data_IF_121261377816
#
_entry.id   IF_121261377816
#
_cell.length_a   1.000
_cell.length_b   1.000
_cell.length_c   1.000
_cell.angle_alpha   90.00
_cell.angle_beta   90.00
_cell.angle_gamma   90.00
#
_symmetry.space_group_name_H-M   'P 1'
#
loop_
_entity.id
_entity.type
_entity.pdbx_description
1 polymer ?
#
# COMPACT_ATOMS: atom_id res chain seq x y z
N UNK A 1 1.11 -4.47 -24.22
CA UNK A 1 2.61 -4.19 -23.29
C UNK A 1 2.61 -3.56 -22.14
N UNK A 2 1.89 -2.34 -22.40
CA UNK A 2 1.67 -1.42 -20.54
C UNK A 2 1.24 -2.83 -19.33
N UNK A 3 0.12 -2.95 -19.75
CA UNK A 3 -0.63 -3.95 -18.63
C UNK A 3 -0.15 -5.34 -18.20
N UNK A 4 0.85 -5.87 -19.10
CA UNK A 4 1.85 -7.34 -18.70
C UNK A 4 3.03 -6.56 -17.63
N UNK A 5 3.70 -5.41 -18.16
CA UNK A 5 4.81 -4.80 -17.23
C UNK A 5 3.86 -4.71 -15.82
N UNK A 6 2.91 -3.53 -15.57
CA UNK A 6 2.18 -3.65 -14.54
C UNK A 6 1.65 -4.74 -13.82
N UNK A 7 1.40 -5.85 -14.47
CA UNK A 7 1.05 -7.25 -13.83
C UNK A 7 2.40 -7.75 -13.09
N UNK A 8 3.49 -8.02 -13.83
CA UNK A 8 4.36 -8.07 -12.75
C UNK A 8 5.22 -7.42 -12.01
N UNK A 9 4.66 -6.20 -12.11
CA UNK A 9 4.90 -5.63 -10.76
C UNK A 9 4.34 -5.59 -9.97
N UNK A 10 2.72 -5.62 -9.75
CA UNK A 10 1.64 -4.88 -8.89
C UNK A 10 2.04 -6.53 -8.48
N UNK A 11 2.01 -7.31 -9.04
CA UNK A 11 1.48 -9.13 -8.11
C UNK A 11 2.46 -9.06 -7.41
N UNK A 12 4.32 -9.23 -7.18
CA UNK A 12 5.34 -9.29 -5.65
C UNK A 12 4.92 -7.78 -5.22
N UNK A 13 4.68 -6.58 -5.39
CA UNK A 13 4.28 -5.77 -4.31
C UNK A 13 3.05 -6.49 -3.65
N UNK A 14 2.16 -6.56 -4.35
CA UNK A 14 0.85 -7.51 -3.30
C UNK A 14 1.09 -8.29 -2.26
N UNK A 15 2.04 -9.16 -2.82
CA UNK A 15 2.31 -10.47 -1.99
C UNK A 15 3.37 -10.23 -0.74
N UNK A 16 4.51 -9.11 -1.37
CA UNK A 16 5.26 -8.69 -0.49
C UNK A 16 4.68 -8.08 0.33
N UNK A 17 3.78 -7.14 0.39
CA UNK A 17 3.16 -6.35 1.52
C UNK A 17 2.82 -7.28 2.74
N UNK A 18 1.31 -7.78 2.38
CA UNK A 18 1.24 -8.80 2.89
C UNK A 18 1.81 -10.04 3.89
N UNK A 19 3.39 -9.82 3.28
CA UNK A 19 4.26 -10.70 4.12
C UNK A 19 4.38 -10.28 4.96
N UNK A 20 4.98 -9.40 4.77
CA UNK A 20 5.95 -7.67 5.53
C UNK A 20 5.15 -7.48 6.51
N UNK A 21 3.42 -7.68 6.18
CA UNK A 21 2.74 -6.98 7.65
C UNK A 21 2.28 -8.12 8.72
N UNK A 22 2.71 -9.21 8.09
CA UNK A 22 2.54 -10.58 8.89
C UNK A 22 3.83 -10.84 9.77
N UNK A 23 5.15 -9.90 9.55
CA UNK A 23 6.34 -10.05 10.57
C UNK A 23 6.48 -9.33 11.54
N UNK A 24 5.66 -7.70 10.62
CA UNK A 24 5.11 -6.78 11.93
C UNK A 24 4.24 -7.09 12.76
N UNK A 25 3.07 -7.78 12.51
CA UNK A 25 2.60 -7.79 13.55
C UNK A 25 2.63 -8.75 14.70
N UNK A 26 2.74 -8.76 16.27
CA UNK A 26 2.27 -9.54 17.04
C UNK A 26 1.18 -10.64 16.51
N UNK A 27 1.58 -11.91 17.44
CA UNK A 27 1.05 -12.64 17.41
C UNK A 27 -0.82 -12.89 17.68
N UNK A 28 -0.87 -12.26 19.10
CA UNK A 28 -1.89 -11.93 20.03
C UNK A 28 -2.68 -10.35 19.36
N UNK A 29 -1.81 -10.00 18.15
CA UNK A 29 -3.13 -8.75 18.04
C UNK A 29 -3.32 -9.23 16.17
N UNK A 30 -2.79 -10.48 15.73
CA UNK A 30 -3.34 -10.07 14.13
C UNK A 30 -4.10 -10.15 13.38
N UNK A 31 -5.41 -10.64 14.11
CA UNK A 31 -6.62 -10.34 14.03
C UNK A 31 -6.93 -9.08 13.89
N UNK A 32 -6.46 -7.89 14.67
CA UNK A 32 -7.24 -6.40 14.14
C UNK A 32 -6.22 -5.81 13.36
N UNK A 33 -4.84 -5.97 13.31
CA UNK A 33 -3.84 -5.82 12.69
C UNK A 33 -3.96 -5.62 11.12
N UNK A 34 -5.03 -7.25 11.01
CA UNK A 34 -5.50 -7.80 9.39
C UNK A 34 -6.28 -7.17 9.11
N UNK A 35 -7.89 -6.79 10.48
CA UNK A 35 -8.59 -6.23 9.72
C UNK A 35 -8.61 -5.24 9.30
N UNK A 36 -7.68 -4.01 10.17
CA UNK A 36 -7.54 -2.69 9.75
C UNK A 36 -6.55 -2.77 8.48
N UNK A 37 -5.63 -3.70 8.26
CA UNK A 37 -5.16 -3.73 6.82
C UNK A 37 -6.29 -4.04 5.68
N UNK A 38 -7.23 -4.71 6.11
CA UNK A 38 -8.25 -5.23 4.88
C UNK A 38 -8.99 -3.99 4.71
N UNK A 39 -9.30 -3.23 6.19
CA UNK A 39 -9.99 -1.79 5.54
C UNK A 39 -9.75 -1.03 5.05
N UNK A 40 -7.99 -0.93 5.46
CA UNK A 40 -7.70 0.57 4.45
C UNK A 40 -7.12 0.12 3.27
N UNK A 41 -7.27 -1.04 2.52
CA UNK A 41 -7.32 -1.52 1.46
C UNK A 41 -8.60 -1.37 0.92
N UNK A 42 -9.93 -1.67 1.29
CA UNK A 42 -11.30 -1.43 0.84
C UNK A 42 -11.23 0.33 0.83
N UNK A 43 -11.18 1.27 1.74
CA UNK A 43 -11.27 2.61 1.74
C UNK A 43 -10.52 2.93 0.58
N UNK A 44 -9.10 2.57 0.28
CA UNK A 44 -8.35 2.83 -0.79
C UNK A 44 -9.13 2.60 -2.12
N UNK A 45 -10.13 1.51 -2.64
CA UNK A 45 -10.22 0.98 -3.42
C UNK A 45 -11.85 2.22 -3.73
N UNK A 46 -12.26 2.55 -2.82
CA UNK A 46 -13.64 3.91 -2.99
C UNK A 46 -12.77 4.83 -3.53
N UNK A 47 -11.35 5.75 -2.95
CA UNK A 47 -11.00 6.74 -2.90
C UNK A 47 -10.28 7.01 -4.53
N UNK A 48 -9.78 5.57 -4.55
CA UNK A 48 -8.85 5.86 -6.28
C UNK A 48 -9.63 6.27 -6.85
N UNK A 49 -10.78 5.87 -7.35
CA UNK A 49 -12.01 5.86 -8.66
C UNK A 49 -12.35 7.42 -8.48
N UNK A 50 -12.31 7.60 -7.39
CA UNK A 50 -13.42 8.77 -6.85
C UNK A 50 -12.19 10.41 -6.86
N UNK A 51 -11.06 10.00 -6.82
CA UNK A 51 -10.15 11.22 -6.51
C UNK A 51 -9.79 11.30 -8.30
N UNK A 52 -9.79 9.95 -8.84
CA UNK A 52 -9.18 10.07 -10.19
C UNK A 52 -10.24 11.13 -11.04
N UNK A 53 -11.15 10.36 -10.88
CA UNK A 53 -12.70 11.28 -11.79
C UNK A 53 -12.73 12.67 -10.93
N UNK A 54 -12.33 13.09 -10.38
CA UNK A 54 -12.82 14.58 -9.67
C UNK A 54 -11.24 15.23 -10.54
N UNK A 55 -10.49 14.26 -10.67
CA UNK A 55 -9.15 15.43 -11.75
C UNK A 55 -9.62 14.48 -13.22
N UNK A 56 -9.92 13.84 -13.60
CA UNK A 56 -10.51 13.89 -15.11
C UNK A 56 -11.96 14.78 -15.49
N UNK A 57 -12.32 15.19 -14.80
CA UNK A 57 -13.31 16.41 -15.24
C UNK A 57 -12.89 17.54 -15.65
N UNK A 58 -12.06 18.20 -14.52
CA UNK A 58 -11.26 19.63 -15.06
C UNK A 58 -10.07 19.88 -15.63
N UNK A 59 -9.42 18.72 -15.46
CA UNK A 59 -7.99 18.51 -16.46
C UNK A 59 -7.82 17.41 -17.36
N UNK A 60 -8.54 16.84 -17.28
CA UNK A 60 -8.90 15.25 -18.55
C UNK A 60 -7.37 14.29 -18.42
N UNK A 61 -7.66 13.25 -19.01
CA UNK A 61 -7.62 12.04 -18.48
C UNK A 61 -5.78 11.83 -18.40
N UNK A 62 -4.98 12.58 -19.13
CA UNK A 62 -3.44 12.78 -18.94
C UNK A 62 -2.90 12.91 -17.67
N UNK A 63 -3.62 14.50 -17.28
CA UNK A 63 -3.26 15.15 -15.97
C UNK A 63 -3.59 14.25 -14.89
N UNK A 64 -4.85 13.49 -14.86
CA UNK A 64 -5.23 12.45 -14.00
C UNK A 64 -4.73 11.59 -13.89
N UNK A 65 -3.88 10.36 -14.69
CA UNK A 65 -3.10 9.54 -14.78
C UNK A 65 -1.45 9.92 -14.30
N UNK A 66 -1.50 11.30 -14.84
CA UNK A 66 -0.56 11.52 -14.06
C UNK A 66 -0.12 11.39 -12.88
N UNK A 67 -1.21 11.84 -11.77
CA UNK A 67 -1.51 12.13 -10.58
C UNK A 67 -1.01 10.35 -10.03
N UNK A 68 -0.77 9.50 -10.25
CA UNK A 68 -0.46 8.32 -9.64
C UNK A 68 0.92 8.74 -9.51
N UNK A 69 1.91 9.14 -10.52
CA UNK A 69 3.80 9.54 -10.46
C UNK A 69 4.02 9.83 -9.01
N UNK A 70 2.97 11.12 -8.75
CA UNK A 70 3.19 11.62 -7.16
C UNK A 70 2.60 10.77 -5.96
N UNK A 71 1.55 9.71 -6.02
CA UNK A 71 1.05 8.44 -5.26
C UNK A 71 2.33 7.84 -5.31
N UNK A 72 2.84 7.36 -6.20
CA UNK A 72 4.20 6.12 -6.26
C UNK A 72 5.34 6.71 -5.27
N UNK A 73 5.34 8.17 -5.61
CA UNK A 73 6.85 9.14 -5.46
C UNK A 73 6.52 9.38 -3.77
N UNK A 74 5.44 9.74 -3.12
CA UNK A 74 5.36 9.57 -1.94
C UNK A 74 5.46 8.49 -1.21
N UNK A 75 4.53 7.24 -1.40
CA UNK A 75 4.38 6.36 -1.23
C UNK A 75 5.77 5.11 -0.99
N UNK A 76 7.08 5.64 -2.65
CA UNK A 76 8.34 4.95 -2.20
C UNK A 76 8.97 5.64 -1.36
N UNK A 77 8.96 7.37 -1.38
CA UNK A 77 9.57 8.14 -0.10
C UNK A 77 9.47 7.61 1.38
N UNK A 78 8.27 7.16 1.23
CA UNK A 78 7.74 6.73 2.81
C UNK A 78 8.35 5.49 3.13
N UNK A 79 8.48 4.34 2.51
CA UNK A 79 8.98 3.45 2.35
C UNK A 79 10.85 3.43 2.27
N UNK A 80 11.25 3.92 2.07
CA UNK A 80 12.61 4.21 2.13
C UNK A 80 12.97 4.50 3.32
N UNK A 81 11.76 4.90 4.41
CA UNK A 81 12.10 5.92 5.80
C UNK A 81 11.81 4.10 6.47
N UNK A 82 11.03 2.75 6.06
CA UNK A 82 11.02 1.75 7.18
C UNK A 82 12.21 0.91 7.22
N UNK A 83 12.48 1.05 8.80
CA UNK A 83 13.65 -0.22 9.10
C UNK A 83 12.72 -1.69 9.48
N UNK A 84 12.77 -3.07 8.46
CA UNK A 84 12.17 -3.89 8.57
C UNK A 84 12.79 -4.71 9.71
N UNK A 85 14.05 -4.50 10.26
CA UNK A 85 14.45 -5.15 11.58
C UNK A 85 14.02 -4.47 12.94
N UNK A 86 14.14 -3.52 12.93
CA UNK A 86 13.14 -2.58 13.90
C UNK A 86 11.68 -3.18 14.40
N UNK A 87 11.11 -3.10 13.02
CA UNK A 87 9.35 -3.37 13.31
C UNK A 87 9.22 -5.00 13.96
N UNK A 88 10.75 -5.55 13.01
CA UNK A 88 10.02 -7.59 13.45
C UNK A 88 10.52 -7.58 14.97
N UNK A 89 11.89 -6.72 15.43
CA UNK A 89 12.05 -6.25 17.17
C UNK A 89 11.62 -6.36 18.17
N UNK A 90 10.29 -5.31 17.36
CA UNK A 90 9.00 -4.57 18.15
C UNK A 90 7.99 -5.58 18.25
N UNK A 91 7.43 -6.38 17.33
CA UNK A 91 6.93 -6.77 17.03
C UNK A 91 6.51 -7.96 17.88
N UNK A 92 7.94 -8.85 18.80
CA UNK A 92 8.86 -10.06 18.63
C UNK A 92 8.59 -9.61 20.34
N UNK A 93 8.83 -8.35 20.96
CA UNK A 93 9.07 -7.75 21.84
C UNK A 93 7.49 -7.61 23.04
N UNK A 94 6.56 -7.34 21.74
CA UNK A 94 5.30 -7.37 22.18
C UNK A 94 4.53 -8.77 22.77
N UNK A 95 5.15 -9.90 22.09
CA UNK A 95 4.58 -11.02 22.17
C UNK A 95 5.29 -11.56 23.51
N UNK A 96 6.30 -11.68 24.01
CA UNK A 96 6.75 -11.59 24.91
C UNK A 96 5.76 -10.93 26.72
#
# INVERSE_FOLDING_TARGET
AAGVLIGVFVGPNQSASRSLMGRFVPEKHKGEFFGFFAFSGKVTSFMGPMLLGALVVPFGMRVAVSSLILFFTVGALILLTVDEQAGIEAARAADV
#
